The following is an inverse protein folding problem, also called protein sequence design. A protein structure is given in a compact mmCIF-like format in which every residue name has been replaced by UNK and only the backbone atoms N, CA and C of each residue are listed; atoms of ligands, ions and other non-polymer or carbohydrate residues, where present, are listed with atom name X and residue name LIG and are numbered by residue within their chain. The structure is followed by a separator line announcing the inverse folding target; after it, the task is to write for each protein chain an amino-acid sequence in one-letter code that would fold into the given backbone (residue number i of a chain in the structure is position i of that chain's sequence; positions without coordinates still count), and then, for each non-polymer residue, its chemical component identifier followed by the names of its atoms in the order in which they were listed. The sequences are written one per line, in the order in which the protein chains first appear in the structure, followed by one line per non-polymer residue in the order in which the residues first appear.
data_IF_810743716122
#
_entry.id   IF_810743716122
#
_cell.length_a   1.000
_cell.length_b   1.000
_cell.length_c   1.000
_cell.angle_alpha   90.00
_cell.angle_beta   90.00
_cell.angle_gamma   90.00
#
_symmetry.space_group_name_H-M   'P 1'
#
loop_
_entity.id
_entity.type
_entity.pdbx_description
1 polymer ?
#
# COMPACT_ATOMS: atom_id res chain seq x y z
N UNK A 1 -5.73 -15.53 -12.88
CA UNK A 1 -6.65 -14.38 -12.22
C UNK A 1 -5.76 -13.54 -11.63
N UNK A 2 -5.13 -14.02 -11.04
CA UNK A 2 -3.91 -13.18 -10.13
C UNK A 2 -3.27 -11.94 -11.24
N UNK A 3 -2.81 -12.83 -12.43
CA UNK A 3 -1.90 -11.86 -13.39
C UNK A 3 -3.16 -10.61 -13.99
N UNK A 4 -3.58 -11.21 -14.24
CA UNK A 4 -4.70 -9.92 -14.11
C UNK A 4 -5.06 -9.07 -13.79
N UNK A 5 -5.78 -9.38 -12.23
CA UNK A 5 -5.67 -8.37 -11.50
C UNK A 5 -4.30 -7.06 -11.10
N UNK A 6 -2.75 -8.39 -10.75
CA UNK A 6 -2.29 -6.99 -10.89
C UNK A 6 -1.66 -5.96 -12.02
N UNK A 7 -2.01 -6.57 -13.06
CA UNK A 7 -1.95 -5.86 -14.40
C UNK A 7 -2.65 -4.50 -14.52
N UNK A 8 -4.33 -5.07 -14.45
CA UNK A 8 -5.64 -4.07 -13.77
C UNK A 8 -4.79 -2.75 -12.80
N UNK A 9 -3.99 -3.62 -11.50
CA UNK A 9 -4.13 -2.76 -10.59
C UNK A 9 -2.45 -1.86 -10.65
N UNK A 10 -1.88 -2.59 -11.58
CA UNK A 10 -0.45 -1.64 -12.02
C UNK A 10 -1.17 -0.42 -12.50
N UNK A 11 -1.77 -0.53 -13.84
CA UNK A 11 -2.06 0.10 -15.20
C UNK A 11 -3.13 1.51 -14.33
N UNK A 12 -3.41 1.37 -13.13
CA UNK A 12 -4.40 1.97 -12.14
C UNK A 12 -3.46 3.16 -11.59
N UNK A 13 -2.53 2.07 -10.73
CA UNK A 13 -1.45 2.87 -10.34
C UNK A 13 -0.42 3.76 -11.19
N UNK A 14 0.29 3.39 -12.10
CA UNK A 14 0.51 4.19 -13.71
C UNK A 14 -0.25 5.60 -13.54
N UNK A 15 -1.39 5.41 -13.86
CA UNK A 15 -2.35 6.07 -14.79
C UNK A 15 -2.42 7.64 -13.52
N UNK A 16 -2.69 6.98 -12.21
CA UNK A 16 -2.26 7.87 -10.78
C UNK A 16 -1.48 8.62 -10.57
N UNK A 17 -0.10 7.94 -10.75
CA UNK A 17 0.93 8.19 -10.87
C UNK A 17 1.50 9.60 -11.53
N UNK A 18 1.08 8.90 -13.14
CA UNK A 18 1.16 10.46 -14.34
C UNK A 18 0.67 11.42 -13.94
N UNK A 19 -0.62 11.42 -13.52
CA UNK A 19 -1.48 12.52 -13.17
C UNK A 19 -1.03 13.15 -12.24
N UNK A 20 -0.78 12.74 -10.81
CA UNK A 20 0.37 13.09 -9.70
C UNK A 20 1.40 13.92 -9.85
N UNK A 21 2.34 13.19 -10.90
CA UNK A 21 3.57 13.75 -11.40
C UNK A 21 3.46 15.21 -12.33
N UNK A 22 2.60 15.25 -13.78
CA UNK A 22 2.18 16.38 -14.47
C UNK A 22 1.49 16.70 -14.06
N UNK A 23 0.14 17.04 -12.80
CA UNK A 23 -0.61 18.03 -12.62
C UNK A 23 -0.84 17.78 -11.40
N UNK A 24 0.55 17.79 -10.73
CA UNK A 24 0.29 18.11 -8.90
C UNK A 24 -0.36 19.91 -8.38
N UNK A 25 0.06 20.69 -9.03
CA UNK A 25 -0.40 21.89 -8.94
C UNK A 25 -2.08 21.85 -9.05
N UNK A 26 -2.75 21.05 -9.99
CA UNK A 26 -4.02 21.06 -10.34
C UNK A 26 -4.86 20.69 -9.78
N UNK A 27 -4.38 19.08 -9.02
CA UNK A 27 -5.46 18.39 -8.45
C UNK A 27 -5.39 19.61 -7.07
N UNK A 28 -4.12 20.18 -6.75
CA UNK A 28 -4.48 20.89 -5.33
C UNK A 28 -5.19 22.17 -5.47
N UNK A 29 -5.16 22.87 -6.91
CA UNK A 29 -5.76 23.88 -7.01
C UNK A 29 -7.30 23.76 -7.51
N UNK A 30 -7.25 22.52 -7.55
CA UNK A 30 -9.17 22.32 -7.46
C UNK A 30 -9.56 22.16 -6.01
N UNK A 31 -9.25 21.92 -4.85
CA UNK A 31 -9.43 22.11 -3.55
C UNK A 31 -9.44 22.97 -2.65
N UNK A 32 -8.53 23.97 -3.15
CA UNK A 32 -7.87 25.14 -2.46
C UNK A 32 -6.99 26.12 -3.81
N UNK A 33 -7.44 27.31 -3.09
CA UNK A 33 -6.73 28.54 -3.76
C UNK A 33 -5.18 29.09 -2.47
N UNK A 34 -5.09 28.41 -1.74
CA UNK A 34 -4.22 28.66 -0.93
C UNK A 34 -2.91 27.99 -1.75
N UNK A 35 -1.85 29.20 -2.20
CA UNK A 35 -0.29 28.81 -2.19
C UNK A 35 0.48 28.16 -1.56
N UNK A 36 0.19 28.18 -0.51
CA UNK A 36 1.29 27.40 1.02
C UNK A 36 0.71 25.83 0.96
N UNK A 37 -0.38 25.90 0.82
CA UNK A 37 -1.23 24.39 1.04
C UNK A 37 -0.72 23.73 -0.42
N UNK A 38 -0.93 24.66 -1.42
CA UNK A 38 -0.54 23.57 -2.77
C UNK A 38 1.08 23.05 -3.20
N UNK A 39 1.95 24.03 -2.10
CA UNK A 39 3.03 23.53 -2.51
C UNK A 39 3.31 22.61 -1.14
N UNK A 40 2.99 22.57 -0.03
CA UNK A 40 2.94 21.53 0.63
C UNK A 40 2.39 20.55 0.22
N UNK A 41 1.19 20.40 -0.48
CA UNK A 41 0.65 19.00 -1.11
C UNK A 41 1.17 18.36 -2.20
N UNK A 42 2.12 19.15 -3.14
CA UNK A 42 2.74 19.10 -4.26
C UNK A 42 4.18 18.27 -3.66
N UNK A 43 4.55 18.69 -2.23
CA UNK A 43 5.43 17.48 -1.16
C UNK A 43 5.20 16.27 -1.15
N UNK A 44 4.00 16.08 -0.15
CA UNK A 44 2.87 15.12 -0.35
C UNK A 44 3.01 14.49 -1.08
N UNK A 45 2.23 14.75 -2.48
CA UNK A 45 1.92 13.69 -3.60
C UNK A 45 3.36 13.24 -3.98
N UNK A 46 4.84 14.23 -4.12
CA UNK A 46 5.92 13.36 -4.63
C UNK A 46 6.20 11.98 -3.50
N UNK A 47 5.81 12.05 -2.35
CA UNK A 47 6.24 10.72 -1.34
C UNK A 47 5.61 9.94 -1.51
N UNK A 48 4.40 10.28 -1.56
CA UNK A 48 2.89 9.61 -1.91
C UNK A 48 3.26 8.90 -3.55
N UNK A 49 3.88 8.75 -4.08
CA UNK A 49 4.08 8.30 -5.24
C UNK A 49 4.66 6.96 -4.82
N UNK A 50 5.29 6.61 -4.06
CA UNK A 50 6.14 5.10 -3.53
C UNK A 50 5.54 5.15 -3.13
N UNK A 51 4.31 5.52 -2.17
CA UNK A 51 3.70 4.51 -1.48
C UNK A 51 2.33 3.74 -2.69
N UNK A 52 1.94 4.88 -3.39
CA UNK A 52 0.51 4.02 -5.00
C UNK A 52 1.42 3.24 -5.33
N UNK A 53 2.80 2.91 -5.98
CA UNK A 53 3.43 1.58 -6.69
C UNK A 53 3.44 0.58 -5.23
N UNK A 54 3.81 0.89 -4.32
CA UNK A 54 4.32 -0.32 -3.23
C UNK A 54 2.59 -1.12 -2.91
N UNK A 55 1.77 0.31 -2.62
CA UNK A 55 -0.18 -0.38 -2.71
C UNK A 55 -0.48 -1.01 -3.92
N UNK A 56 0.07 -0.92 -4.99
CA UNK A 56 -0.55 -1.73 -6.11
C UNK A 56 -0.06 -3.19 -5.92
N UNK A 57 0.96 -3.15 -6.01
CA UNK A 57 2.10 -4.97 -5.46
C UNK A 57 1.25 -5.70 -4.55
N UNK A 58 0.71 -5.10 -3.09
CA UNK A 58 0.72 -5.61 -2.22
C UNK A 58 -1.07 -5.48 -2.16
N UNK A 59 -1.89 -5.03 -3.23
CA UNK A 59 -3.28 -5.15 -3.29
C UNK A 59 -3.37 -6.06 -4.22
N UNK A 60 -2.95 -6.23 -5.10
CA UNK A 60 -2.96 -7.67 -6.33
C UNK A 60 -2.59 -9.05 -4.94
N UNK A 61 -1.79 -8.90 -4.51
CA UNK A 61 -0.74 -10.18 -3.93
C UNK A 61 -2.21 -10.26 -2.26
N UNK A 62 -2.42 -9.21 -1.56
CA UNK A 62 -3.38 -9.62 -0.73
C UNK A 62 -5.21 -9.46 -1.06
N UNK A 63 -5.39 -9.43 -2.31
CA UNK A 63 -6.25 -10.18 -2.91
C UNK A 63 -6.02 -11.27 -3.47
N UNK A 64 -4.82 -11.94 -4.05
CA UNK A 64 -4.56 -13.33 -4.34
C UNK A 64 -4.80 -13.98 -2.58
N UNK A 65 -4.28 -13.80 -1.34
CA UNK A 65 -4.27 -14.43 -0.39
C UNK A 65 -5.69 -14.58 0.14
N UNK A 66 -6.41 -13.39 0.31
CA UNK A 66 -7.85 -13.91 0.59
C UNK A 66 -8.69 -14.15 -0.33
N UNK A 67 -8.72 -14.61 -1.94
CA UNK A 67 -9.21 -15.47 -2.42
C UNK A 67 -9.16 -16.84 -2.51
N UNK A 68 -8.05 -16.96 -1.80
CA UNK A 68 -7.49 -18.61 -2.08
C UNK A 68 -8.16 -19.38 -0.12
N UNK A 69 -8.66 -18.20 0.72
CA UNK A 69 -9.33 -18.64 1.68
C UNK A 69 -9.06 -18.41 2.90
N UNK A 70 -7.38 -17.51 2.61
CA UNK A 70 -6.43 -17.28 4.17
C UNK A 70 -7.00 -15.94 4.52
N UNK A 71 -8.52 -15.74 4.89
CA UNK A 71 -8.99 -14.33 5.28
C UNK A 71 -8.18 -14.31 6.36
N UNK A 72 -7.46 -15.01 7.78
CA UNK A 72 -7.23 -14.45 8.24
C UNK A 72 -5.81 -13.78 8.73
N UNK A 73 -4.76 -14.34 7.67
CA UNK A 73 -3.75 -13.92 7.26
C UNK A 73 -3.86 -12.41 6.03
N UNK A 74 -4.96 -12.32 5.37
CA UNK A 74 -5.52 -10.95 5.24
C UNK A 74 -5.59 -10.04 6.00
N UNK A 75 -6.47 -10.39 6.83
CA UNK A 75 -7.07 -9.76 8.13
C UNK A 75 -5.59 -9.38 9.00
N UNK A 76 -4.68 -10.14 9.38
CA UNK A 76 -3.11 -10.32 10.28
C UNK A 76 -3.05 -9.12 9.59
N UNK A 77 -2.46 -9.32 8.22
CA UNK A 77 -1.81 -8.01 7.38
C UNK A 77 -2.63 -6.72 7.45
N UNK A 78 -3.84 -6.57 7.52
CA UNK A 78 -4.40 -5.65 7.32
C UNK A 78 -3.87 -5.10 8.72
N UNK A 79 -4.22 -5.22 10.06
CA UNK A 79 -3.81 -5.14 11.22
C UNK A 79 -2.37 -4.40 11.11
N UNK A 80 -1.72 -5.55 10.58
CA UNK A 80 -0.32 -4.81 10.88
C UNK A 80 0.36 -3.90 9.75
N UNK A 81 -0.36 -3.58 8.58
CA UNK A 81 -0.04 -2.81 7.89
C UNK A 81 -0.99 -0.99 8.66
N UNK A 82 -2.20 -1.33 8.92
CA UNK A 82 -3.16 -0.25 9.35
C UNK A 82 -2.53 0.23 10.42
N UNK A 83 -2.18 -0.44 11.71
CA UNK A 83 -2.14 -0.01 12.68
C UNK A 83 -0.68 -0.03 13.44
N UNK A 84 0.39 -1.36 13.29
CA UNK A 84 1.48 -1.64 13.53
C UNK A 84 2.76 -0.60 12.89
N UNK A 85 2.30 -0.98 11.42
CA UNK A 85 3.64 -0.46 10.78
C UNK A 85 3.20 1.21 10.48
N UNK A 86 1.93 1.45 10.37
CA UNK A 86 1.71 3.00 10.18
C UNK A 86 1.81 4.10 11.29
N UNK A 87 1.68 3.66 12.44
CA UNK A 87 1.61 4.37 13.93
C UNK A 87 3.16 3.96 13.96
N UNK A 88 3.42 3.14 14.35
CA UNK A 88 4.90 2.98 14.56
C UNK A 88 5.71 3.18 13.57
N UNK A 89 5.82 3.41 12.50
CA UNK A 89 7.20 3.83 11.58
C UNK A 89 6.87 5.51 11.80
N UNK A 90 5.31 6.22 11.57
CA UNK A 90 5.21 7.30 11.52
C UNK A 90 6.05 8.33 12.83
N UNK A 91 5.48 7.67 14.28
CA UNK A 91 5.95 7.64 15.85
C UNK A 91 7.89 7.76 15.27
N UNK A 92 8.16 6.69 15.03
CA UNK A 92 9.74 6.74 14.58
C UNK A 92 9.93 7.50 13.58
N UNK A 93 9.58 7.83 12.86
CA UNK A 93 10.23 8.95 11.74
C UNK A 93 10.06 10.31 12.34
N UNK A 94 8.94 10.39 13.44
CA UNK A 94 8.67 11.99 14.07
C UNK A 94 9.61 12.30 14.98
N UNK A 95 9.65 11.22 15.70
CA UNK A 95 10.20 11.41 16.99
C UNK A 95 12.11 11.01 17.11
N UNK A 96 12.45 10.30 16.25
CA UNK A 96 13.72 9.65 16.46
C UNK A 96 15.02 10.62 14.93
N UNK A 97 13.85 10.73 14.22
CA UNK A 97 14.36 11.08 12.69
C UNK A 97 14.24 12.91 12.78
N UNK A 98 13.14 13.54 13.51
CA UNK A 98 13.01 14.77 13.81
C UNK A 98 12.66 15.42 12.90
N UNK A 99 11.99 14.48 11.89
CA UNK A 99 11.62 15.36 10.60
C UNK A 99 10.29 16.25 10.83
N UNK A 100 9.57 16.19 12.05
CA UNK A 100 8.52 16.83 12.13
C UNK A 100 7.32 16.43 11.04
N UNK A 101 6.67 16.89 10.64
CA UNK A 101 5.19 16.60 10.02
C UNK A 101 6.16 15.66 8.70
N UNK A 102 6.50 16.02 7.84
CA UNK A 102 7.52 15.14 6.98
C UNK A 102 7.60 13.66 7.51
N UNK A 103 7.87 14.01 8.25
CA UNK A 103 8.15 12.01 9.15
C UNK A 103 6.99 11.28 9.47
N UNK A 104 5.61 11.99 9.16
CA UNK A 104 5.01 11.15 9.19
C UNK A 104 4.12 10.46 7.81
N UNK A 105 4.80 11.36 6.76
CA UNK A 105 4.37 11.06 5.27
C UNK A 105 4.99 10.06 5.04
N UNK A 106 6.32 10.19 5.13
CA UNK A 106 7.66 8.76 5.05
C UNK A 106 7.18 7.70 6.03
N UNK A 107 6.59 8.15 7.25
CA UNK A 107 6.36 6.70 8.07
C UNK A 107 5.38 6.14 7.39
N UNK A 108 3.92 7.08 6.57
CA UNK A 108 2.86 6.22 6.06
C UNK A 108 3.53 5.52 5.10
N UNK A 109 4.67 6.76 3.82
CA UNK A 109 4.62 6.17 2.71
C UNK A 109 5.35 4.87 2.73
N UNK A 110 6.21 4.50 3.60
CA UNK A 110 6.78 3.68 4.33
C UNK A 110 6.47 2.13 4.63
N UNK A 111 5.43 2.63 5.90
CA UNK A 111 4.29 1.00 6.16
C UNK A 111 4.08 -0.08 5.59
N UNK A 112 3.97 0.38 4.40
CA UNK A 112 3.55 -0.76 2.90
C UNK A 112 4.63 -1.82 2.30
N UNK A 113 5.85 -0.88 3.02
CA UNK A 113 6.62 -2.17 2.45
C UNK A 113 7.20 -3.59 3.15
N UNK A 114 6.87 -3.23 4.56
CA UNK A 114 7.21 -3.95 5.44
C UNK A 114 5.92 -5.78 5.34
N UNK A 115 4.37 -4.98 4.61
CA UNK A 115 3.14 -6.34 4.76
C UNK A 115 3.77 -6.76 3.42
N UNK A 116 4.21 -5.71 2.01
CA UNK A 116 4.71 -5.97 1.07
C UNK A 116 5.70 -7.13 0.69
N UNK A 117 6.64 -7.40 1.74
CA UNK A 117 7.70 -7.95 1.74
C UNK A 117 6.63 -9.60 2.04
N UNK A 118 6.24 -9.51 3.51
CA UNK A 118 5.46 -10.70 4.25
C UNK A 118 4.32 -11.15 2.66
N UNK A 119 3.91 -10.78 1.94
CA UNK A 119 2.74 -11.45 1.00
C UNK A 119 3.48 -11.63 -0.20
N UNK A 120 4.62 -11.23 -0.63
CA UNK A 120 5.43 -11.71 -1.39
C UNK A 120 6.19 -13.01 -0.58
N UNK A 121 6.62 -13.16 0.09
CA UNK A 121 7.51 -13.83 0.73
C UNK A 121 6.29 -15.20 1.00
N UNK A 122 5.62 -14.77 1.19
CA UNK A 122 4.15 -15.71 1.73
C UNK A 122 3.96 -16.85 0.21
N UNK A 123 4.03 -15.82 -0.76
CA UNK A 123 3.37 -16.15 -2.36
C UNK A 123 4.80 -17.27 -2.85
N UNK A 124 5.45 -16.68 -3.03
CA UNK A 124 7.06 -17.58 -3.06
C UNK A 124 6.96 -18.79 -2.41
N UNK A 125 7.01 -19.02 -1.00
CA UNK A 125 7.01 -20.13 -0.09
C UNK A 125 5.77 -21.28 -0.89
N UNK A 126 5.32 -20.77 -1.67
CA UNK A 126 4.14 -21.72 -2.63
C UNK A 126 2.94 -22.68 -1.64
N UNK A 127 2.98 -22.11 -0.05
CA UNK A 127 2.05 -22.89 0.57
C UNK A 127 0.51 -22.34 0.54
N UNK A 128 0.14 -21.47 -0.20
CA UNK A 128 -1.17 -21.18 -1.34
C UNK A 128 -1.97 -22.59 -1.94
N UNK A 129 -0.56 -23.53 -2.10
CA UNK A 129 -1.19 -24.79 -3.16
C UNK A 129 -1.23 -26.16 -2.58
N UNK A 130 -1.03 -25.56 -1.54
CA UNK A 130 -0.91 -27.10 -0.35
C UNK A 130 -2.50 -27.25 0.43
N UNK A 131 -3.29 -26.00 0.21
CA UNK A 131 -5.01 -26.07 1.17
C UNK A 131 -6.04 -26.43 -0.20
N UNK A 132 -6.59 -27.82 0.12
CA UNK A 132 -7.89 -27.70 -0.72
C UNK A 132 -9.06 -27.48 -0.08
N UNK A 133 -9.14 -26.78 -0.78
CA UNK A 133 -10.67 -25.87 -0.13
C UNK A 133 -11.46 -26.85 -0.13
N UNK A 134 -11.74 -28.11 -0.76
CA UNK A 134 -12.40 -28.62 -0.20
C UNK A 134 -11.96 -30.47 0.34
N UNK A 135 -11.90 -30.06 1.69
CA UNK A 135 -12.04 -31.34 2.31
C UNK A 135 -13.23 -31.98 1.96
N UNK A 136 -13.70 -32.87 1.34
CA UNK A 136 -14.61 -33.71 0.86
C UNK A 136 -15.32 -34.51 2.15
N UNK A 137 -16.11 -33.95 2.79
CA UNK A 137 -16.70 -34.43 4.04
C UNK A 137 -17.39 -36.00 3.91
N UNK A 138 -16.09 -37.06 3.90
CA UNK A 138 -16.67 -38.35 3.38
C UNK A 138 -17.46 -38.46 4.86
N UNK A 139 -18.68 -38.48 4.64
CA UNK A 139 -19.06 -39.01 5.64
C UNK A 139 -19.23 -40.43 5.14
#
# INVERSE_FOLDING_TARGET
MTLCTLCATLVCAAVTCLICIFLPKQVFSLFTNDPAVIELGVTFLQIFILHFIVSAIIGAFQAMVMGCGFVELGFLIGILDGVVCKIGLSWMFMNVFRMGYQGLWWGVACSRIIPTIICVAYYCSGKWRTRTLLKKKNA
#
